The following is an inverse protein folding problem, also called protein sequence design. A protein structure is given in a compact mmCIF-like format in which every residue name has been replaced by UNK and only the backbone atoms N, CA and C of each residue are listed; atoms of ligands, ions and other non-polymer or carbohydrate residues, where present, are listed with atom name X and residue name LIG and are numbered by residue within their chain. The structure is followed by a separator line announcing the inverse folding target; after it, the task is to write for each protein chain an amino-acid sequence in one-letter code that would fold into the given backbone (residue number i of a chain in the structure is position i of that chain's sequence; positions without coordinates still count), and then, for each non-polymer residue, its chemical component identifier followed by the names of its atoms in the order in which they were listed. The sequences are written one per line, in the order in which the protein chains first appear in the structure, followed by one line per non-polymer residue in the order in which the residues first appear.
data_IF_961299790173
#
_entry.id   IF_961299790173
#
_cell.length_a   1.000
_cell.length_b   1.000
_cell.length_c   1.000
_cell.angle_alpha   90.00
_cell.angle_beta   90.00
_cell.angle_gamma   90.00
#
_symmetry.space_group_name_H-M   'P 1'
#
loop_
_entity.id
_entity.type
_entity.pdbx_description
1 polymer ?
#
# COMPACT_ATOMS: atom_id res chain seq x y z
N UNK A 1 3.11 -9.42 19.37
CA UNK A 1 4.46 -8.99 18.69
C UNK A 1 4.30 -8.59 17.63
N UNK A 2 5.27 -7.22 17.48
CA UNK A 2 4.94 -6.38 16.30
C UNK A 2 5.57 -7.16 15.54
N UNK A 3 4.74 -7.17 13.93
CA UNK A 3 5.04 -7.66 12.59
C UNK A 3 6.25 -7.66 12.23
N UNK A 4 6.66 -6.31 12.40
CA UNK A 4 8.61 -5.88 12.29
C UNK A 4 9.21 -7.07 12.78
N UNK A 5 9.04 -7.72 13.88
CA UNK A 5 9.84 -8.43 14.60
C UNK A 5 9.11 -10.05 14.32
N UNK A 6 8.92 -10.26 13.37
CA UNK A 6 8.57 -11.35 12.85
C UNK A 6 9.50 -11.95 11.47
N UNK A 7 10.13 -10.53 11.19
CA UNK A 7 10.85 -11.04 10.56
C UNK A 7 12.36 -11.31 10.80
N UNK A 8 13.21 -12.57 10.73
CA UNK A 8 13.84 -12.51 10.84
C UNK A 8 15.13 -12.35 10.09
N UNK A 9 14.91 -12.23 8.91
CA UNK A 9 16.07 -12.28 7.88
C UNK A 9 16.63 -11.10 8.12
N UNK A 10 17.92 -11.06 7.40
CA UNK A 10 19.13 -9.78 7.68
C UNK A 10 18.35 -9.14 6.63
N UNK A 11 18.10 -9.57 5.56
CA UNK A 11 18.28 -8.87 4.18
C UNK A 11 16.85 -7.88 4.24
N UNK A 12 17.23 -6.53 4.26
CA UNK A 12 16.26 -5.67 4.05
C UNK A 12 14.45 -5.71 3.27
N UNK A 13 15.47 -6.45 2.15
CA UNK A 13 14.69 -6.65 1.35
C UNK A 13 13.53 -8.06 1.40
N UNK A 14 14.05 -8.90 2.50
CA UNK A 14 13.20 -9.52 3.06
C UNK A 14 12.20 -9.02 4.32
N UNK A 15 12.46 -8.39 5.19
CA UNK A 15 12.19 -7.78 6.02
C UNK A 15 11.17 -6.40 5.43
N UNK A 16 11.20 -6.06 4.49
CA UNK A 16 10.35 -4.90 3.46
C UNK A 16 9.27 -6.02 3.23
N UNK A 17 9.33 -7.35 2.69
CA UNK A 17 8.42 -8.23 2.00
C UNK A 17 7.02 -8.55 2.87
N UNK A 18 7.40 -8.38 3.67
CA UNK A 18 6.60 -8.66 5.15
C UNK A 18 5.38 -7.41 5.49
N UNK A 19 5.71 -6.48 4.82
CA UNK A 19 4.59 -5.49 4.70
C UNK A 19 3.83 -5.49 3.55
N UNK A 20 5.16 -5.35 2.48
CA UNK A 20 4.69 -4.91 0.86
C UNK A 20 4.57 -6.17 -0.20
N UNK A 21 4.36 -7.30 0.80
CA UNK A 21 4.16 -8.64 0.12
C UNK A 21 2.65 -8.82 -0.51
N UNK A 22 1.50 -8.19 0.04
CA UNK A 22 0.64 -7.92 0.26
C UNK A 22 -0.03 -7.07 -1.11
N UNK A 23 -0.87 -7.56 -2.26
CA UNK A 23 -1.51 -7.05 -3.65
C UNK A 23 -1.94 -5.80 -2.51
N UNK A 24 -2.98 -6.31 -1.42
CA UNK A 24 -3.99 -4.90 -0.97
C UNK A 24 -3.16 -3.74 -0.87
N UNK A 25 -2.43 -3.96 -0.05
CA UNK A 25 -1.33 -3.00 1.00
C UNK A 25 -0.64 -1.88 -0.26
N UNK A 26 -0.15 -2.93 -1.42
CA UNK A 26 0.43 -2.17 -2.63
C UNK A 26 -0.25 -1.24 -3.33
N UNK A 27 -1.56 -1.32 -3.36
CA UNK A 27 -2.95 -0.97 -4.22
C UNK A 27 -3.07 0.56 -2.93
N UNK A 28 -3.59 0.12 -1.72
CA UNK A 28 -3.55 1.21 -0.65
C UNK A 28 -2.88 2.38 -0.85
N UNK A 29 -1.38 1.88 -0.72
CA UNK A 29 -0.06 2.59 -0.63
C UNK A 29 -0.23 3.73 -1.81
N UNK A 30 -0.74 2.85 -2.94
CA UNK A 30 -0.36 4.22 -4.39
C UNK A 30 -1.76 4.77 -4.17
N UNK A 31 -3.15 4.12 -4.07
CA UNK A 31 -4.12 5.40 -3.80
C UNK A 31 -3.63 6.33 -2.34
N UNK A 32 -3.25 6.15 -1.57
CA UNK A 32 -2.66 7.14 -0.62
C UNK A 32 -1.68 8.11 -1.42
N UNK A 33 -1.24 7.82 -2.30
CA UNK A 33 0.16 8.66 -3.06
C UNK A 33 -0.81 9.67 -4.34
N UNK A 34 -1.74 8.91 -4.45
CA UNK A 34 -3.28 9.82 -5.13
C UNK A 34 -3.99 10.65 -4.33
N UNK A 35 -3.57 10.33 -3.28
CA UNK A 35 -4.58 11.39 -2.60
C UNK A 35 -5.79 10.71 -1.93
N UNK A 36 -5.71 9.89 -1.79
CA UNK A 36 -7.34 9.07 -0.97
C UNK A 36 -6.57 9.23 0.62
N UNK A 37 -7.45 9.51 1.94
CA UNK A 37 -7.48 10.02 3.44
C UNK A 37 -8.68 8.85 3.77
N UNK A 38 -9.62 9.76 3.61
CA UNK A 38 -11.16 8.59 3.52
C UNK A 38 -10.93 7.27 3.07
N UNK A 39 -11.65 6.20 4.47
CA UNK A 39 -12.02 4.76 4.40
C UNK A 39 -12.30 4.75 2.86
N UNK A 40 -13.38 5.29 2.52
CA UNK A 40 -13.87 5.02 1.38
C UNK A 40 -13.08 5.38 -0.39
N UNK A 41 -12.47 6.53 0.06
CA UNK A 41 -11.69 7.03 -0.92
C UNK A 41 -10.45 5.47 -1.64
N UNK A 42 -10.55 4.52 -0.56
CA UNK A 42 -9.89 3.45 -1.46
C UNK A 42 -10.64 2.79 -1.91
N UNK A 43 -11.77 2.44 -1.69
CA UNK A 43 -12.27 1.39 -2.44
C UNK A 43 -12.46 1.73 -4.00
N UNK A 44 -12.86 2.74 -4.31
CA UNK A 44 -13.28 2.42 -5.81
C UNK A 44 -12.37 1.83 -7.00
N UNK A 45 -10.70 2.31 -6.37
CA UNK A 45 -9.74 1.89 -7.66
C UNK A 45 -8.65 0.90 -7.10
N UNK A 46 -9.65 -0.27 -6.10
CA UNK A 46 -8.84 -0.92 -5.65
C UNK A 46 -9.11 -2.34 -6.25
N UNK A 47 -10.67 -2.09 -5.60
CA UNK A 47 -11.51 -3.08 -5.86
C UNK A 47 -11.64 -4.46 -4.67
N UNK A 48 -11.08 -3.21 -3.74
CA UNK A 48 -11.19 -4.57 -1.98
C UNK A 48 -12.48 -4.13 -1.33
N UNK A 49 -12.57 -5.64 -0.35
CA UNK A 49 -13.93 -5.31 0.11
C UNK A 49 -13.71 -4.60 1.38
N UNK A 50 -14.44 -4.30 2.36
CA UNK A 50 -14.38 -3.09 3.19
C UNK A 50 -14.18 -3.67 4.95
N UNK A 51 -14.04 -4.91 4.66
CA UNK A 51 -13.51 -5.92 5.78
C UNK A 51 -11.69 -6.19 5.85
N UNK A 52 -11.65 -6.54 3.94
CA UNK A 52 -10.10 -6.83 3.49
C UNK A 52 -9.42 -5.30 4.41
N UNK A 53 -10.14 -3.92 3.63
CA UNK A 53 -9.42 -2.20 4.16
C UNK A 53 -9.67 -2.39 5.07
N UNK A 54 -10.60 -2.20 5.85
CA UNK A 54 -10.04 -2.24 7.75
C UNK A 54 -8.97 -3.30 7.91
N UNK A 55 -9.13 -4.03 7.57
CA UNK A 55 -8.01 -5.17 8.21
C UNK A 55 -6.27 -3.80 7.49
N UNK A 56 -6.02 -3.85 6.49
CA UNK A 56 -4.76 -3.50 5.76
C UNK A 56 -4.59 -2.00 6.71
N UNK A 57 -5.44 -1.31 6.70
CA UNK A 57 -5.62 0.23 7.01
C UNK A 57 -5.01 0.19 8.87
N UNK A 58 -5.58 -0.67 9.30
CA UNK A 58 -4.92 -0.96 10.91
C UNK A 58 -3.21 -1.68 11.15
N UNK A 59 -3.34 -2.43 9.89
CA UNK A 59 -1.72 -3.33 10.02
C UNK A 59 -0.63 -2.13 9.31
N UNK A 60 -1.26 -1.27 8.45
CA UNK A 60 -0.55 0.08 7.68
C UNK A 60 0.12 1.15 8.65
N UNK A 61 -1.29 1.21 10.00
CA UNK A 61 -1.22 2.36 10.92
C UNK A 61 -0.18 1.08 11.59
N UNK A 62 0.06 0.61 12.04
CA UNK A 62 0.82 -0.39 13.29
C UNK A 62 1.87 -0.28 12.63
N UNK A 63 2.33 -0.79 11.71
CA UNK A 63 3.34 -0.83 10.68
C UNK A 63 4.36 0.73 10.76
N UNK A 64 3.09 1.88 10.60
CA UNK A 64 4.02 3.17 10.70
C UNK A 64 4.20 3.63 9.35
N UNK A 65 3.44 3.06 8.42
CA UNK A 65 3.20 3.92 6.87
C UNK A 65 2.28 4.56 6.50
N UNK A 66 0.77 4.80 7.80
CA UNK A 66 0.07 5.46 7.97
C UNK A 66 -0.42 6.43 9.10
N UNK A 67 -0.80 7.12 9.44
CA UNK A 67 -1.02 7.42 10.39
C UNK A 67 -2.75 7.77 10.67
N UNK A 68 -4.15 7.68 11.44
CA UNK A 68 -4.72 7.88 11.92
C UNK A 68 -5.29 9.04 12.06
N UNK A 69 -5.94 9.45 12.22
CA UNK A 69 -6.21 11.04 12.52
C UNK A 69 -7.92 11.21 12.61
N UNK A 70 -8.51 11.50 13.45
CA UNK A 70 -7.86 11.30 15.13
C UNK A 70 -7.61 9.66 14.96
N UNK A 71 -6.94 9.22 16.10
CA UNK A 71 -6.49 8.06 16.62
C UNK A 71 -7.78 7.14 16.59
N UNK A 72 -8.51 7.78 17.50
CA UNK A 72 -9.83 6.69 17.53
C UNK A 72 -11.11 7.54 17.39
N UNK A 73 -11.96 7.14 16.68
CA UNK A 73 -13.87 7.12 16.90
C UNK A 73 -13.74 7.39 15.38
N UNK A 74 -14.52 7.90 14.65
CA UNK A 74 -15.44 7.37 13.41
C UNK A 74 -14.58 9.19 12.49
N UNK A 75 -14.87 8.70 11.05
CA UNK A 75 -14.45 9.64 10.36
C UNK A 75 -12.87 10.17 10.20
N UNK A 76 -11.67 9.46 10.77
CA UNK A 76 -10.47 9.42 10.75
C UNK A 76 -10.06 9.67 9.14
N UNK A 77 -9.49 9.95 8.73
CA UNK A 77 -8.18 10.21 7.92
C UNK A 77 -7.09 9.51 7.86
N UNK A 78 -6.17 8.69 7.32
CA UNK A 78 -5.61 8.04 6.83
C UNK A 78 -4.44 8.48 5.84
N UNK A 79 -3.44 9.10 6.47
CA UNK A 79 -1.81 9.69 5.53
C UNK A 79 -0.97 9.58 6.11
N UNK A 80 -0.17 9.17 4.83
CA UNK A 80 1.08 8.64 4.94
C UNK A 80 2.31 9.42 6.10
N UNK A 81 2.70 8.49 6.53
CA UNK A 81 4.13 9.04 7.66
C UNK A 81 5.24 9.23 6.58
N UNK A 82 5.80 9.86 7.50
CA UNK A 82 7.56 10.01 6.77
C UNK A 82 8.13 8.67 6.18
N UNK A 83 8.18 7.59 7.01
CA UNK A 83 8.22 5.97 6.08
C UNK A 83 7.42 6.13 5.00
N UNK A 84 6.22 6.12 5.27
CA UNK A 84 5.10 5.87 4.19
C UNK A 84 5.65 6.57 3.10
N UNK A 85 5.87 8.25 2.87
CA UNK A 85 6.52 8.90 1.95
C UNK A 85 7.47 8.21 1.26
N UNK A 86 8.09 7.53 1.64
CA UNK A 86 9.42 7.25 1.56
C UNK A 86 9.26 5.82 0.41
N UNK A 87 8.26 5.46 0.55
CA UNK A 87 7.89 3.88 -0.71
C UNK A 87 7.48 5.12 -1.78
N UNK A 88 7.79 6.31 -1.95
CA UNK A 88 7.60 6.50 -3.45
C UNK A 88 8.40 6.03 -4.45
N UNK A 89 9.71 5.51 -3.82
CA UNK A 89 10.79 5.52 -5.34
C UNK A 89 10.36 3.80 -5.91
N UNK A 90 9.50 3.04 -4.34
CA UNK A 90 9.23 1.87 -4.55
C UNK A 90 8.21 1.53 -5.90
N UNK A 91 7.26 3.09 -5.06
CA UNK A 91 5.73 2.73 -6.40
C UNK A 91 6.05 2.87 -7.78
N UNK A 92 7.33 4.43 -7.62
CA UNK A 92 8.12 4.20 -9.23
C UNK A 92 8.07 3.52 -9.96
N UNK A 93 9.24 2.88 -9.10
CA UNK A 93 9.61 1.72 -9.76
C UNK A 93 8.96 0.60 -10.26
N UNK A 94 7.65 0.02 -9.44
CA UNK A 94 7.07 -0.94 -9.79
C UNK A 94 6.16 -0.21 -10.91
N UNK A 95 5.84 1.01 -11.00
CA UNK A 95 5.32 1.23 -12.30
C UNK A 95 6.03 1.03 -13.01
N UNK A 96 6.76 2.08 -13.61
CA UNK A 96 8.18 1.36 -14.60
C UNK A 96 7.90 0.25 -15.13
N UNK A 97 8.49 -0.68 -13.97
CA UNK A 97 8.43 -1.71 -14.09
C UNK A 97 7.48 -2.92 -14.89
N UNK A 98 6.41 -2.37 -14.52
CA UNK A 98 4.53 -2.62 -14.93
C UNK A 98 4.34 -2.14 -16.78
N UNK A 99 4.59 -0.92 -16.65
CA UNK A 99 4.15 -0.42 -17.72
C UNK A 99 5.77 -1.49 -18.59
N UNK A 100 6.43 -1.19 -18.49
CA UNK A 100 7.85 -1.60 -19.50
C UNK A 100 7.59 -3.21 -20.28
N UNK A 101 6.87 -3.71 -18.96
CA UNK A 101 7.03 -5.22 -19.28
C UNK A 101 5.74 -5.82 -19.15
N UNK A 102 4.49 -5.38 -19.00
CA UNK A 102 3.35 -5.94 -18.72
C UNK A 102 2.22 -4.83 -19.76
N UNK A 103 2.85 -4.04 -20.37
CA UNK A 103 1.92 -3.17 -21.47
C UNK A 103 2.57 -3.46 -22.68
N UNK A 104 1.82 -2.84 -23.75
CA UNK A 104 2.88 -2.92 -25.18
C UNK A 104 3.14 -1.44 -25.48
N UNK A 105 3.35 -0.08 -23.80
CA UNK A 105 3.54 1.32 -24.46
C UNK A 105 2.22 1.88 -25.10
N UNK A 106 1.15 1.56 -25.09
CA UNK A 106 -0.15 2.15 -25.43
C UNK A 106 -1.16 1.73 -24.43
N UNK A 107 -0.64 1.61 -23.30
CA UNK A 107 -1.79 1.19 -22.01
C UNK A 107 -2.77 0.16 -21.87
N UNK A 108 -2.07 -0.79 -22.90
CA UNK A 108 -2.50 -2.03 -23.38
C UNK A 108 -1.82 -3.47 -22.85
N UNK A 109 -2.20 -4.00 -21.71
CA UNK A 109 -1.64 -5.15 -21.48
C UNK A 109 -1.44 -5.94 -22.69
N UNK A 110 0.23 -6.59 -22.51
CA UNK A 110 0.71 -7.63 -23.38
C UNK A 110 -0.07 -8.87 -23.00
N UNK A 111 -0.52 -9.12 -21.85
CA UNK A 111 -0.86 -10.42 -21.75
C UNK A 111 -2.65 -10.68 -21.98
N UNK A 112 -2.53 -12.17 -22.65
CA UNK A 112 -4.30 -12.21 -22.31
C UNK A 112 -5.19 -12.32 -21.03
N UNK A 113 -5.75 -11.83 -21.11
CA UNK A 113 -7.02 -11.91 -20.19
C UNK A 113 -8.17 -12.59 -20.12
#
# INVERSE_FOLDING_TARGET
MNPLELSTSPCPVGRASRILGDRWVILIVREAFLGATRFEEFLPNTGINRAALTSRLTALVEHGILERDPPEGRRAEYKLTEAGRELAPVMGAMREWGDKWLFDGKGRTKEKQ
#
